data_IF_987446968729
#
_entry.id   IF_987446968729
#
_cell.length_a   1.000
_cell.length_b   1.000
_cell.length_c   1.000
_cell.angle_alpha   90.00
_cell.angle_beta   90.00
_cell.angle_gamma   90.00
#
_symmetry.space_group_name_H-M   'P 1'
#
loop_
_entity.id
_entity.type
_entity.pdbx_description
1 polymer ?
#
# COMPACT_ATOMS: atom_id res chain seq x y z
N UNK A 1 60.60 9.72 -23.25
CA UNK A 1 59.48 9.39 -22.59
C UNK A 1 59.05 10.48 -22.19
N UNK A 2 57.53 11.00 -22.81
CA UNK A 2 56.32 11.94 -22.57
C UNK A 2 55.45 11.54 -22.12
N UNK A 3 55.12 11.71 -20.26
CA UNK A 3 54.36 11.44 -19.74
C UNK A 3 52.80 12.30 -20.30
N UNK A 4 52.26 11.91 -20.52
CA UNK A 4 50.66 12.37 -20.27
C UNK A 4 49.66 12.52 -18.95
N UNK A 5 49.71 13.42 -18.29
CA UNK A 5 48.70 13.56 -17.44
C UNK A 5 47.40 13.61 -18.02
N UNK A 6 46.15 12.74 -17.23
CA UNK A 6 45.21 12.40 -17.47
C UNK A 6 44.40 13.04 -16.19
N UNK A 7 44.00 14.52 -16.44
CA UNK A 7 42.65 14.99 -15.48
C UNK A 7 41.48 14.18 -15.91
N UNK A 8 41.49 13.52 -14.77
CA UNK A 8 39.95 13.03 -14.31
C UNK A 8 38.66 14.13 -13.59
N UNK A 9 38.40 14.29 -14.66
CA UNK A 9 37.01 15.47 -14.16
C UNK A 9 36.23 14.39 -13.70
N UNK A 10 35.95 14.58 -12.39
CA UNK A 10 35.11 14.28 -11.55
C UNK A 10 33.55 14.48 -11.83
N UNK A 11 32.77 13.84 -12.48
CA UNK A 11 31.37 14.21 -13.02
C UNK A 11 30.99 14.21 -11.88
N UNK A 12 30.56 15.20 -10.89
CA UNK A 12 29.54 15.11 -10.09
C UNK A 12 27.92 14.49 -10.32
N UNK A 13 27.86 13.36 -10.08
CA UNK A 13 26.30 12.83 -10.57
C UNK A 13 25.46 13.62 -9.61
N UNK A 14 24.75 14.57 -9.76
CA UNK A 14 23.48 15.50 -9.32
C UNK A 14 22.43 14.31 -9.20
N UNK A 15 21.74 14.28 -7.89
CA UNK A 15 20.85 13.96 -7.55
C UNK A 15 19.63 14.25 -8.66
N UNK A 16 19.26 13.60 -8.89
CA UNK A 16 17.74 13.64 -9.46
C UNK A 16 16.73 14.51 -9.00
N UNK A 17 16.35 14.98 -9.62
CA UNK A 17 14.88 16.13 -9.15
C UNK A 17 13.76 15.75 -8.81
N UNK A 18 13.85 14.31 -8.00
CA UNK A 18 12.56 13.82 -7.59
C UNK A 18 12.36 13.23 -6.34
N UNK A 19 13.49 14.04 -5.59
CA UNK A 19 13.51 14.02 -4.28
C UNK A 19 12.20 14.55 -3.74
N UNK A 20 11.18 13.77 -3.41
CA UNK A 20 10.13 13.88 -2.53
C UNK A 20 10.83 14.03 -1.34
N UNK A 21 10.64 15.18 -0.16
CA UNK A 21 11.10 15.23 1.09
C UNK A 21 10.38 14.17 1.59
N UNK A 22 10.99 12.73 1.90
CA UNK A 22 11.00 12.00 2.94
C UNK A 22 11.28 11.79 4.40
N UNK A 23 10.61 12.03 5.12
CA UNK A 23 10.81 11.74 6.74
C UNK A 23 10.61 10.40 7.37
N UNK A 24 11.43 10.06 8.41
CA UNK A 24 11.00 9.17 9.40
C UNK A 24 9.62 9.46 10.30
N UNK A 25 9.62 8.29 10.99
CA UNK A 25 8.55 8.35 12.01
C UNK A 25 8.56 9.18 12.89
N UNK A 26 9.43 10.51 13.28
CA UNK A 26 9.78 11.29 13.97
C UNK A 26 8.79 12.35 13.88
N UNK A 27 7.76 12.24 15.58
CA UNK A 27 6.80 13.59 15.66
C UNK A 27 5.58 12.46 15.52
N UNK A 28 5.73 10.89 15.54
CA UNK A 28 4.28 9.97 14.72
C UNK A 28 4.19 10.15 16.85
N UNK A 29 2.76 9.61 17.07
CA UNK A 29 2.30 8.73 18.49
C UNK A 29 2.75 7.81 18.43
N UNK A 30 3.00 7.03 19.70
CA UNK A 30 3.92 6.05 20.25
C UNK A 30 2.05 5.06 19.85
N UNK A 31 3.20 3.71 19.21
CA UNK A 31 1.37 2.68 19.42
C UNK A 31 1.05 2.17 20.26
N UNK A 32 -0.22 2.07 20.97
CA UNK A 32 -1.37 1.98 21.70
C UNK A 32 -1.05 0.42 22.23
N UNK A 33 -1.84 0.13 22.39
CA UNK A 33 -2.24 -1.68 23.35
C UNK A 33 -2.65 -2.29 21.89
N UNK A 34 -1.76 -3.30 21.98
CA UNK A 34 -2.02 -4.20 20.82
C UNK A 34 -3.31 -4.93 20.22
N UNK A 35 -3.68 -4.98 19.23
CA UNK A 35 -5.17 -5.15 18.98
C UNK A 35 -5.01 -6.45 18.63
N UNK A 36 -5.99 -6.81 18.87
CA UNK A 36 -6.81 -8.48 18.28
C UNK A 36 -6.32 -8.87 17.21
N UNK A 37 -5.65 -9.88 17.04
CA UNK A 37 -5.16 -10.68 15.88
C UNK A 37 -6.35 -11.26 15.19
N UNK A 38 -6.66 -10.84 13.75
CA UNK A 38 -7.51 -10.95 12.84
C UNK A 38 -6.85 -12.08 11.62
N UNK A 39 -7.16 -12.96 11.44
CA UNK A 39 -6.52 -13.29 10.07
C UNK A 39 -6.97 -12.86 8.79
N UNK A 40 -5.90 -12.84 7.97
CA UNK A 40 -6.09 -11.95 7.10
C UNK A 40 -5.84 -10.42 6.93
N UNK A 41 -5.14 -9.85 8.10
CA UNK A 41 -4.84 -8.43 8.56
C UNK A 41 -3.32 -8.39 8.77
N UNK A 42 -2.64 -7.20 9.00
CA UNK A 42 -1.65 -6.65 9.19
C UNK A 42 -1.64 -6.14 10.55
N UNK A 43 -0.84 -6.56 11.43
CA UNK A 43 -0.90 -6.02 12.93
C UNK A 43 0.59 -5.83 13.16
N UNK A 44 0.48 -4.73 13.89
CA UNK A 44 1.69 -4.45 14.71
C UNK A 44 1.82 -5.62 16.32
N UNK A 45 3.14 -5.89 16.40
CA UNK A 45 3.74 -6.09 17.73
C UNK A 45 4.88 -5.22 17.79
N UNK A 46 4.62 -5.16 19.46
CA UNK A 46 6.12 -4.19 20.02
C UNK A 46 7.47 -5.30 19.83
N UNK A 47 6.95 -6.45 19.63
CA UNK A 47 8.00 -7.61 19.80
C UNK A 47 9.01 -8.19 18.07
N UNK A 48 7.98 -7.71 17.29
CA UNK A 48 7.94 -8.21 16.01
C UNK A 48 7.81 -6.95 14.89
N UNK A 49 7.28 -6.23 15.68
CA UNK A 49 6.78 -5.34 14.37
C UNK A 49 5.85 -5.48 13.05
N UNK A 50 5.66 -5.19 12.15
CA UNK A 50 4.57 -5.49 11.36
C UNK A 50 4.60 -6.42 10.84
N UNK A 51 3.45 -6.95 11.15
CA UNK A 51 3.05 -8.68 10.55
C UNK A 51 1.99 -9.06 10.05
N UNK A 52 1.78 -9.78 9.02
CA UNK A 52 0.80 -10.88 8.35
C UNK A 52 0.22 -11.86 9.31
N UNK A 53 -0.77 -11.19 9.91
CA UNK A 53 -1.58 -12.46 10.50
C UNK A 53 -2.06 -13.64 9.39
N UNK A 54 -2.11 -14.42 10.04
CA UNK A 54 -2.64 -16.38 9.59
C UNK A 54 -3.21 -17.34 10.46
N UNK A 55 -4.52 -17.64 10.15
CA UNK A 55 -4.61 -19.38 10.68
C UNK A 55 -3.64 -19.85 11.19
N UNK A 56 -3.71 -20.47 12.37
CA UNK A 56 -2.44 -20.96 13.44
C UNK A 56 -2.32 -22.15 12.49
N UNK A 57 -2.85 -23.10 11.85
CA UNK A 57 -2.63 -24.14 11.08
C UNK A 57 -1.53 -24.07 9.69
N UNK A 58 -2.28 -22.51 9.23
CA UNK A 58 -1.09 -22.21 8.14
C UNK A 58 -0.07 -21.86 8.34
N UNK A 59 0.13 -20.85 9.56
CA UNK A 59 1.53 -20.36 10.39
C UNK A 59 2.24 -21.63 10.56
N UNK A 60 1.81 -22.49 10.69
CA UNK A 60 2.34 -24.31 11.72
C UNK A 60 3.23 -24.49 10.45
N UNK A 61 2.22 -24.60 9.47
CA UNK A 61 2.97 -25.26 8.00
C UNK A 61 4.41 -24.82 7.07
N UNK A 62 3.78 -22.77 7.34
CA UNK A 62 4.50 -21.84 6.85
C UNK A 62 6.06 -22.00 7.41
N UNK A 63 5.82 -22.45 9.22
CA UNK A 63 6.74 -22.66 9.85
C UNK A 63 7.41 -24.01 9.37
N UNK A 64 6.98 -24.69 8.89
CA UNK A 64 7.63 -25.97 8.79
C UNK A 64 8.10 -26.17 7.73
N UNK A 65 7.84 -25.29 6.51
CA UNK A 65 8.07 -25.17 5.18
C UNK A 65 7.62 -26.41 4.18
N UNK A 66 6.52 -26.77 5.10
CA UNK A 66 4.97 -27.58 4.44
C UNK A 66 4.05 -26.57 3.38
N UNK A 67 3.95 -25.64 3.42
CA UNK A 67 3.56 -24.32 2.76
C UNK A 67 4.24 -23.25 2.31
N UNK A 68 4.15 -22.46 1.17
CA UNK A 68 4.66 -21.35 0.73
C UNK A 68 4.70 -19.86 1.90
N UNK A 69 5.58 -19.24 2.22
CA UNK A 69 5.88 -18.64 3.05
C UNK A 69 5.24 -17.09 2.60
N UNK A 70 3.63 -16.47 2.68
CA UNK A 70 3.24 -15.73 1.77
C UNK A 70 2.12 -14.96 2.48
N UNK A 71 2.02 -13.62 2.55
CA UNK A 71 1.33 -12.19 2.96
C UNK A 71 0.14 -12.20 2.12
N UNK A 72 -0.10 -12.69 1.04
CA UNK A 72 -1.40 -12.73 0.35
C UNK A 72 -2.40 -12.24 0.66
N UNK A 73 -2.56 -13.35 1.79
CA UNK A 73 -4.26 -12.43 2.64
C UNK A 73 -4.45 -11.64 2.87
N UNK A 74 -3.54 -10.79 3.46
CA UNK A 74 -2.71 -9.44 3.72
C UNK A 74 -2.95 -8.39 2.73
N UNK A 75 -2.68 -8.45 1.34
CA UNK A 75 -2.58 -7.77 0.21
C UNK A 75 -4.20 -7.60 -0.05
N UNK A 76 -5.33 -7.34 0.78
CA UNK A 76 -6.35 -7.37 0.31
C UNK A 76 -7.30 -5.82 0.98
N UNK A 77 -7.76 -5.39 -0.09
CA UNK A 77 -8.10 -4.00 0.56
C UNK A 77 -10.38 -3.99 0.20
N UNK A 78 -10.62 -4.37 1.40
CA UNK A 78 -11.88 -5.05 1.42
C UNK A 78 -11.77 -6.46 0.67
N UNK A 79 -12.77 -6.16 -0.49
CA UNK A 79 -13.34 -7.35 -0.73
C UNK A 79 -12.24 -8.08 -2.35
N UNK A 80 -11.34 -6.77 -2.76
CA UNK A 80 -10.15 -7.19 -3.84
C UNK A 80 -8.63 -7.52 -3.23
N UNK A 81 -8.34 -8.10 -3.59
CA UNK A 81 -6.58 -8.77 -3.62
C UNK A 81 -6.07 -9.04 -4.60
N UNK A 82 -4.79 -8.66 -4.15
CA UNK A 82 -3.94 -9.01 -5.57
C UNK A 82 -3.78 -10.59 -6.14
N UNK A 83 -3.20 -10.94 -7.09
CA UNK A 83 -3.51 -11.86 -8.10
C UNK A 83 -4.98 -12.02 -8.02
N UNK A 84 -6.00 -11.22 -7.79
CA UNK A 84 -7.41 -11.59 -7.95
C UNK A 84 -7.65 -11.58 -9.78
N UNK A 85 -8.50 -12.04 -10.21
CA UNK A 85 -8.48 -11.84 -11.69
C UNK A 85 -9.68 -10.52 -11.99
N UNK A 86 -9.55 -10.47 -13.83
CA UNK A 86 -10.30 -9.19 -14.11
C UNK A 86 -11.88 -9.52 -13.67
N UNK A 87 -12.09 -10.65 -14.14
CA UNK A 87 -13.50 -11.51 -14.14
C UNK A 87 -14.41 -11.63 -12.35
N UNK A 88 -13.52 -11.91 -11.78
CA UNK A 88 -13.33 -11.87 -10.06
C UNK A 88 -13.33 -10.46 -9.80
N UNK A 89 -12.90 -9.69 -10.34
CA UNK A 89 -12.93 -8.10 -9.68
C UNK A 89 -14.39 -7.15 -10.42
N UNK A 90 -14.45 -7.34 -11.28
CA UNK A 90 -15.81 -6.81 -11.80
C UNK A 90 -16.96 -7.77 -11.51
N UNK A 91 -17.58 -9.44 -11.01
CA UNK A 91 -17.86 -9.55 -10.47
C UNK A 91 -18.29 -8.93 -9.38
N UNK A 92 -17.50 -8.13 -8.19
CA UNK A 92 -17.56 -7.88 -7.03
C UNK A 92 -17.62 -6.27 -7.19
N UNK A 93 -17.36 -6.01 -8.13
CA UNK A 93 -17.11 -3.89 -7.83
C UNK A 93 -18.10 -3.42 -9.36
N UNK A 94 -18.73 -4.67 -10.37
CA UNK A 94 -19.45 -3.97 -11.33
C UNK A 94 -18.19 -3.95 -12.80
N UNK A 95 -18.65 -2.70 -13.71
CA UNK A 95 -18.19 -2.27 -15.05
C UNK A 95 -17.57 -1.23 -14.22
N UNK A 96 -16.26 -0.96 -14.58
CA UNK A 96 -14.90 0.06 -14.09
C UNK A 96 -15.76 1.78 -15.30
N UNK A 97 -15.43 2.68 -14.50
CA UNK A 97 -16.00 3.96 -15.16
C UNK A 97 -14.77 4.35 -15.73
N UNK A 98 -13.52 3.81 -16.19
CA UNK A 98 -12.64 4.51 -16.74
C UNK A 98 -11.75 3.13 -17.02
N UNK A 99 -10.76 2.98 -18.19
CA UNK A 99 -9.60 2.03 -18.54
C UNK A 99 -8.70 2.93 -19.27
N UNK A 100 -7.19 2.59 -18.97
CA UNK A 100 -5.98 3.11 -18.89
C UNK A 100 -5.30 2.33 -18.90
N UNK A 101 -4.60 2.11 -20.59
CA UNK A 101 -4.01 1.42 -21.11
C UNK A 101 -2.41 1.79 -20.53
N UNK A 102 -1.67 1.06 -19.96
CA UNK A 102 -0.42 1.36 -19.65
C UNK A 102 0.57 0.62 -20.45
N UNK A 103 0.28 -0.27 -21.04
CA UNK A 103 1.63 -1.14 -21.61
C UNK A 103 0.85 -2.50 -22.27
N UNK A 104 1.21 -3.40 -23.02
CA UNK A 104 0.98 -4.49 -24.14
C UNK A 104 -0.07 -5.20 -23.26
N UNK A 105 0.13 -5.61 -22.11
CA UNK A 105 -0.01 -6.05 -21.24
C UNK A 105 -0.67 -5.57 -19.50
N UNK A 106 -0.71 -3.85 -19.82
CA UNK A 106 -1.08 -3.76 -18.38
C UNK A 106 -1.89 -2.40 -18.60
N UNK A 107 -3.11 -2.44 -17.80
CA UNK A 107 -3.81 -1.47 -17.93
C UNK A 107 -4.38 -1.10 -16.42
N UNK A 108 -4.84 0.06 -15.98
CA UNK A 108 -5.73 0.70 -14.69
C UNK A 108 -7.03 0.84 -15.04
N UNK A 109 -8.00 0.37 -14.24
CA UNK A 109 -9.39 0.33 -14.24
C UNK A 109 -9.73 1.43 -12.65
N UNK A 110 -10.36 1.93 -12.89
CA UNK A 110 -11.10 3.14 -12.29
C UNK A 110 -12.30 2.40 -11.58
N UNK A 111 -13.02 1.85 -10.51
CA UNK A 111 -14.22 1.59 -10.05
C UNK A 111 -14.73 2.86 -8.92
N UNK A 112 -16.09 3.41 -9.41
CA UNK A 112 -16.50 4.29 -8.25
C UNK A 112 -16.78 3.09 -7.07
N UNK A 113 -17.06 3.72 -6.15
CA UNK A 113 -17.99 3.18 -4.26
C UNK A 113 -18.92 4.10 -4.67
N UNK A 114 -20.39 3.54 -5.00
CA UNK A 114 -21.68 4.19 -4.84
C UNK A 114 -21.63 4.42 -3.60
N UNK A 115 -22.23 6.23 -3.28
CA UNK A 115 -22.41 6.49 -1.81
C UNK A 115 -23.02 7.80 -1.62
N UNK A 116 -23.91 8.55 -1.18
CA UNK A 116 -24.32 10.07 -0.95
C UNK A 116 -23.23 10.81 -1.09
N UNK A 117 -23.52 12.26 -2.06
CA UNK A 117 -22.19 12.81 -1.85
C UNK A 117 -21.83 13.48 -3.17
N UNK A 118 -21.17 14.23 -3.36
CA UNK A 118 -20.32 14.94 -4.85
C UNK A 118 -19.56 14.15 -5.10
N UNK A 119 -18.28 14.08 -3.93
CA UNK A 119 -17.21 12.98 -4.28
C UNK A 119 -17.06 11.66 -3.83
N UNK A 120 -16.57 11.23 -5.06
CA UNK A 120 -17.04 8.91 -4.48
C UNK A 120 -15.70 8.84 -4.09
N UNK A 121 -15.50 8.31 -3.00
CA UNK A 121 -14.18 6.68 -3.06
C UNK A 121 -14.04 6.21 -4.29
N UNK A 122 -13.34 5.53 -4.89
CA UNK A 122 -13.14 5.01 -5.76
C UNK A 122 -11.96 4.02 -5.81
N UNK A 123 -11.64 2.46 -6.68
CA UNK A 123 -11.16 2.27 -6.69
C UNK A 123 -9.91 2.20 -7.74
N UNK A 124 -8.75 2.51 -7.48
CA UNK A 124 -7.69 2.32 -8.74
C UNK A 124 -7.21 0.61 -8.74
N UNK A 125 -7.38 -0.12 -9.74
CA UNK A 125 -7.47 -1.42 -9.98
C UNK A 125 -5.84 -1.46 -11.61
N UNK A 126 -4.54 -2.34 -11.08
CA UNK A 126 -3.83 -1.74 -12.08
C UNK A 126 -3.44 -3.75 -12.10
N UNK A 127 -3.87 -3.86 -13.56
CA UNK A 127 -3.82 -5.37 -13.85
C UNK A 127 -3.02 -5.47 -14.66
N UNK A 128 -2.26 -6.47 -14.80
CA UNK A 128 -1.09 -6.94 -15.55
C UNK A 128 -1.45 -8.39 -15.77
N UNK A 129 -1.83 -8.56 -17.64
CA UNK A 129 -1.80 -10.19 -18.14
C UNK A 129 -3.37 -10.55 -17.22
N UNK A 130 -4.88 -9.21 -17.22
CA UNK A 130 -5.76 -9.98 -16.36
C UNK A 130 -5.69 -10.02 -14.74
N UNK A 131 -4.79 -10.05 -14.64
CA UNK A 131 -4.54 -10.28 -13.16
C UNK A 131 -4.17 -8.79 -12.03
N UNK A 132 -4.91 -8.89 -11.25
CA UNK A 132 -4.26 -7.48 -9.94
C UNK A 132 -2.94 -7.58 -9.65
N UNK A 133 -2.56 -6.26 -10.28
CA UNK A 133 -1.09 -6.32 -9.27
C UNK A 133 -0.97 -5.23 -8.68
N UNK A 134 -1.74 -4.32 -8.68
CA UNK A 134 -1.74 -3.49 -7.24
C UNK A 134 -3.41 -2.88 -7.36
N UNK A 135 -3.71 -2.46 -6.16
CA UNK A 135 -5.16 -2.11 -6.18
C UNK A 135 -4.93 -0.45 -4.57
N UNK A 136 -5.76 0.28 -5.50
CA UNK A 136 -5.85 1.49 -4.18
C UNK A 136 -7.16 2.12 -4.29
N UNK A 137 -7.62 2.29 -2.95
CA UNK A 137 -8.51 2.77 -2.50
C UNK A 137 -8.80 4.06 -2.07
N UNK A 138 -8.84 5.41 -2.51
CA UNK A 138 -8.77 6.20 -2.42
C UNK A 138 -10.38 7.14 -2.47
N UNK A 139 -10.09 8.50 -1.22
CA UNK A 139 -11.03 8.88 -1.59
C UNK A 139 -11.81 9.71 0.09
N UNK A 140 -13.46 10.47 0.16
CA UNK A 140 -13.58 10.72 1.00
C UNK A 140 -13.91 9.53 2.71
N UNK A 141 -14.24 9.86 3.68
CA UNK A 141 -14.93 8.47 4.45
C UNK A 141 -15.87 7.83 3.65
N UNK A 142 -16.20 6.22 3.96
CA UNK A 142 -17.19 5.56 3.55
C UNK A 142 -18.44 5.58 4.72
N UNK A 143 -19.65 5.92 4.14
CA UNK A 143 -21.01 5.42 5.01
C UNK A 143 -21.21 3.65 5.18
N UNK A 144 -20.56 2.94 4.33
CA UNK A 144 -20.77 1.33 4.44
C UNK A 144 -18.74 1.61 4.56
N UNK A 145 -17.96 1.09 5.25
CA UNK A 145 -16.50 1.30 5.46
C UNK A 145 -15.72 -0.29 4.64
N UNK A 146 -15.28 0.33 3.87
CA UNK A 146 -14.35 -0.56 3.15
C UNK A 146 -13.10 -0.67 3.91
N UNK A 147 -12.25 -1.67 4.28
CA UNK A 147 -11.15 -1.95 4.96
C UNK A 147 -10.42 -2.46 4.59
N UNK A 148 -9.12 -1.75 5.04
CA UNK A 148 -7.43 -2.54 4.49
C UNK A 148 -7.12 -3.16 5.94
N UNK A 149 -6.37 -4.22 6.17
CA UNK A 149 -6.26 -4.43 7.43
C UNK A 149 -7.30 -3.99 8.82
N UNK A 150 -8.54 -3.92 8.62
CA UNK A 150 -9.67 -3.54 9.43
C UNK A 150 -9.46 -1.61 9.89
N UNK A 151 -8.51 -1.16 9.32
CA UNK A 151 -8.51 0.59 8.94
C UNK A 151 -9.36 1.18 8.15
N UNK A 152 -10.16 1.74 7.96
CA UNK A 152 -11.29 3.05 6.79
C UNK A 152 -10.52 4.02 6.42
N UNK A 153 -10.80 4.77 5.26
CA UNK A 153 -10.78 6.06 4.98
C UNK A 153 -11.59 6.79 6.08
N UNK A 154 -10.50 7.94 6.66
CA UNK A 154 -11.06 8.76 7.52
C UNK A 154 -10.22 8.28 9.06
N UNK A 155 -9.78 7.08 9.09
CA UNK A 155 -9.56 6.90 10.43
C UNK A 155 -8.50 7.82 10.79
N UNK A 156 -8.07 8.27 12.28
CA UNK A 156 -7.24 8.79 12.74
C UNK A 156 -5.67 8.44 12.65
N UNK A 157 -4.81 9.26 12.21
CA UNK A 157 -3.49 8.60 12.83
C UNK A 157 -2.32 7.55 13.72
N UNK A 158 -3.64 7.92 15.02
CA UNK A 158 -3.25 7.10 15.81
C UNK A 158 -3.69 5.37 15.22
N UNK A 159 -4.95 5.37 15.11
CA UNK A 159 -5.77 4.24 14.48
C UNK A 159 -4.68 3.85 13.88
N UNK A 160 -4.36 4.19 12.66
CA UNK A 160 -3.10 3.63 11.57
C UNK A 160 -2.00 3.29 12.37
N UNK A 161 -1.64 3.80 13.46
CA UNK A 161 -0.17 3.58 14.13
C UNK A 161 -0.25 2.29 14.79
N UNK A 162 -1.60 1.84 15.56
CA UNK A 162 -2.05 1.25 16.34
C UNK A 162 -2.04 0.03 15.89
N UNK A 163 -2.73 0.18 14.45
CA UNK A 163 -2.74 -0.55 13.74
C UNK A 163 -1.48 -1.82 12.60
N UNK A 164 -0.77 -0.67 12.26
CA UNK A 164 0.71 -0.96 11.82
C UNK A 164 1.98 -0.24 11.91
N UNK A 165 1.76 -0.12 13.14
CA UNK A 165 3.19 0.80 14.02
C UNK A 165 3.61 1.46 13.04
N UNK A 166 4.75 2.52 12.91
CA UNK A 166 5.23 4.19 12.46
C UNK A 166 5.32 2.78 10.90
N UNK A 167 5.01 4.26 9.75
CA UNK A 167 5.76 3.96 8.88
C UNK A 167 7.31 3.90 8.95
N UNK A 168 7.79 3.42 8.26
CA UNK A 168 9.64 3.34 7.78
C UNK A 168 9.61 5.30 7.43
N UNK A 169 9.23 5.08 6.08
CA UNK A 169 8.91 6.69 5.21
C UNK A 169 7.67 7.89 5.11
N UNK A 170 7.68 8.66 5.26
CA UNK A 170 7.00 9.69 4.65
C UNK A 170 7.41 10.42 3.82
N UNK A 171 6.54 10.28 2.71
CA UNK A 171 6.89 11.00 2.09
C UNK A 171 6.27 12.20 1.34
N UNK A 172 5.89 13.47 1.24
CA UNK A 172 5.16 15.02 0.67
C UNK A 172 5.82 14.97 -0.82
N UNK A 173 4.88 14.31 -1.66
CA UNK A 173 4.53 15.30 -2.98
C UNK A 173 4.41 16.52 -2.82
N UNK A 174 5.19 17.29 -3.83
CA UNK A 174 5.63 18.90 -3.39
C UNK A 174 4.50 19.93 -3.90
N UNK A 175 3.04 19.27 -3.77
CA UNK A 175 2.16 19.95 -4.60
C UNK A 175 0.54 19.49 -3.65
N UNK A 176 0.72 18.39 -2.97
CA UNK A 176 -0.76 17.48 -2.93
C UNK A 176 -1.68 17.89 -1.56
N UNK A 177 -0.13 18.17 0.05
CA UNK A 177 -0.87 18.25 0.83
C UNK A 177 -1.29 16.72 1.62
N UNK A 178 -1.23 16.19 0.59
CA UNK A 178 -1.14 14.53 1.15
C UNK A 178 0.28 13.92 1.59
N UNK A 179 0.33 13.24 2.79
CA UNK A 179 1.52 12.47 3.37
C UNK A 179 1.58 11.38 2.87
N UNK A 180 2.38 10.63 2.43
CA UNK A 180 2.35 9.34 1.80
C UNK A 180 3.65 8.00 2.63
N UNK A 181 2.78 7.47 3.33
CA UNK A 181 3.48 6.39 4.45
C UNK A 181 3.58 5.24 4.03
N UNK A 182 5.00 4.64 3.95
CA UNK A 182 5.42 3.14 3.80
C UNK A 182 5.72 2.10 4.64
N UNK A 183 5.83 0.86 4.70
CA UNK A 183 6.53 0.00 5.17
C UNK A 183 7.30 -0.92 4.49
N UNK A 184 9.50 -0.96 5.00
CA UNK A 184 9.77 -1.44 3.57
C UNK A 184 9.70 -2.78 3.49
N UNK A 185 9.26 -3.92 4.50
CA UNK A 185 8.79 -5.22 4.25
C UNK A 185 7.79 -5.48 3.83
N UNK A 186 6.61 -4.73 3.46
CA UNK A 186 5.09 -4.93 2.89
C UNK A 186 5.18 -4.02 1.93
N UNK A 187 4.68 -4.56 0.78
CA UNK A 187 4.18 -3.61 -0.76
C UNK A 187 3.43 -2.73 -0.19
N UNK A 188 2.57 -2.24 1.26
CA UNK A 188 1.93 -0.95 0.87
C UNK A 188 2.22 0.13 1.60
N UNK A 189 1.02 0.83 1.27
CA UNK A 189 1.04 2.65 1.26
C UNK A 189 0.02 2.87 2.01
N UNK A 190 -0.23 4.33 2.80
CA UNK A 190 -0.96 5.01 3.12
C UNK A 190 -0.84 6.41 2.96
N UNK A 191 -1.56 7.02 2.18
CA UNK A 191 -2.10 7.59 2.12
C UNK A 191 -2.75 8.88 2.97
N UNK A 192 -2.06 9.71 3.75
CA UNK A 192 -3.00 10.48 4.84
C UNK A 192 -2.61 12.14 4.50
N UNK A 193 -3.68 12.70 5.05
CA UNK A 193 -4.13 14.27 4.93
C UNK A 193 -4.57 14.99 6.07
N UNK A 194 -4.13 15.57 6.47
CA UNK A 194 -4.23 16.21 8.01
C UNK A 194 -4.39 15.28 9.02
N UNK A 195 -3.54 14.33 8.67
CA UNK A 195 -3.44 13.21 10.22
C UNK A 195 -4.59 12.30 9.93
N UNK A 196 -5.54 11.19 8.70
CA UNK A 196 -6.41 11.19 8.60
C UNK A 196 -6.38 10.09 7.40
N UNK A 197 -6.63 9.02 7.17
CA UNK A 197 -6.67 8.28 6.16
C UNK A 197 -7.23 8.41 5.08
N UNK A 198 -6.73 9.09 3.92
CA UNK A 198 -7.05 9.11 2.88
C UNK A 198 -7.11 8.59 1.67
N UNK A 199 -6.10 7.25 1.45
CA UNK A 199 -5.70 6.50 0.87
C UNK A 199 -5.33 5.09 1.29
N UNK A 200 -5.44 3.90 0.94
CA UNK A 200 -4.85 2.64 0.80
C UNK A 200 -4.11 1.80 -0.27
N UNK A 201 -3.24 1.56 -0.31
CA UNK A 201 -2.23 0.83 -1.72
C UNK A 201 -1.81 -0.50 -1.31
N UNK A 202 -1.96 -1.25 -2.18
CA UNK A 202 -1.26 -2.78 -1.86
C UNK A 202 -0.63 -2.85 -2.95
N UNK A 203 0.21 -3.52 -3.54
CA UNK A 203 1.20 -3.63 -4.70
C UNK A 203 1.49 -4.79 -4.86
N UNK A 204 1.54 -5.68 -6.13
CA UNK A 204 2.29 -7.18 -5.72
C UNK A 204 3.69 -6.42 -5.65
N UNK A 205 4.70 -7.16 -4.89
CA UNK A 205 6.41 -6.92 -5.02
C UNK A 205 6.65 -7.16 -6.39
N UNK A 206 6.31 -6.70 -7.78
CA UNK A 206 7.19 -7.39 -8.25
C UNK A 206 8.45 -8.44 -8.45
N UNK A 207 8.31 -9.08 -8.42
CA UNK A 207 9.42 -10.30 -8.59
C UNK A 207 10.49 -9.86 -9.05
N UNK A 208 11.83 -9.56 -8.40
CA UNK A 208 12.90 -9.38 -8.53
C UNK A 208 13.51 -11.24 -9.49
#
# INVERSE_FOLDING_TARGET
>A
MRSFILILAALAAAPSAFAAACQGPQGLPLPGAPLPLVAGQFRYSADHGLGCTVPNQQGAAMAKHESPVTFLPCLRIGAIGVSDSLNQVEKLLGEPVNITEMGVFSESRIYEVAQPGGIRPHYVVTYYDSRVVAVQLIGPPMLIPVTFSGLALGDDQQRIIDTLGWPEKRCHPKSSGVEMWTWANFPIAIDVIEGFAAGFKVTWPAGR
#
